data_IF_870241469988
#
_entry.id   IF_870241469988
#
_cell.length_a   1.000
_cell.length_b   1.000
_cell.length_c   1.000
_cell.angle_alpha   90.00
_cell.angle_beta   90.00
_cell.angle_gamma   90.00
#
_symmetry.space_group_name_H-M   'P 1'
#
loop_
_entity.id
_entity.type
_entity.pdbx_description
1 polymer ?
#
# COMPACT_ATOMS: atom_id res chain seq x y z
N UNK A 1 -27.09 18.75 4.71
CA UNK A 1 -26.19 18.16 3.65
C UNK A 1 -25.20 17.46 4.07
N UNK A 2 -24.82 16.29 3.20
CA UNK A 2 -23.92 15.47 3.46
C UNK A 2 -22.54 16.03 3.80
N UNK A 3 -21.81 17.26 4.60
CA UNK A 3 -20.15 17.36 4.10
C UNK A 3 -19.24 16.80 4.33
N UNK A 4 -19.71 15.34 4.54
CA UNK A 4 -18.89 14.30 4.97
C UNK A 4 -18.81 13.61 2.82
N UNK A 5 -18.99 13.80 2.18
CA UNK A 5 -19.05 13.52 1.05
C UNK A 5 -18.14 13.36 -0.12
N UNK A 6 -17.11 14.66 0.10
CA UNK A 6 -16.11 14.83 -0.74
C UNK A 6 -15.07 14.15 -0.35
N UNK A 7 -14.39 12.61 -0.42
CA UNK A 7 -13.20 12.32 -0.54
C UNK A 7 -13.10 11.41 -1.87
N UNK A 8 -11.88 11.83 -1.75
CA UNK A 8 -11.16 10.73 -2.49
C UNK A 8 -10.09 10.54 -2.67
N UNK A 9 -10.21 9.56 -3.68
CA UNK A 9 -8.57 8.72 -3.02
C UNK A 9 -7.94 8.10 -4.75
N UNK A 10 -7.00 8.52 -4.60
CA UNK A 10 -6.18 8.44 -5.72
C UNK A 10 -4.50 7.77 -5.37
N UNK A 11 -4.55 6.42 -5.92
CA UNK A 11 -3.47 5.54 -5.95
C UNK A 11 -2.99 5.51 -7.05
N UNK A 12 -1.49 5.63 -6.89
CA UNK A 12 -0.31 5.84 -7.69
C UNK A 12 -0.40 4.10 -8.27
N UNK A 13 0.16 4.03 -9.65
CA UNK A 13 0.26 3.02 -10.63
C UNK A 13 1.39 1.86 -10.45
N UNK A 14 2.29 2.44 -9.95
CA UNK A 14 3.41 1.29 -9.16
C UNK A 14 2.55 0.92 -8.11
N UNK A 15 2.22 1.45 -7.00
CA UNK A 15 1.52 1.37 -5.81
C UNK A 15 0.48 0.57 -5.88
N UNK A 16 -0.58 0.73 -6.76
CA UNK A 16 -1.37 0.03 -7.00
C UNK A 16 -1.00 -1.80 -7.72
N UNK A 17 -0.11 -1.63 -8.50
CA UNK A 17 0.22 -2.83 -9.30
C UNK A 17 1.23 -3.55 -8.07
N UNK A 18 1.58 -2.93 -7.27
CA UNK A 18 2.54 -3.48 -6.29
C UNK A 18 1.47 -4.51 -4.95
N UNK A 19 0.54 -3.69 -5.21
CA UNK A 19 -0.01 -4.17 -3.75
C UNK A 19 -0.94 -5.21 -4.37
N UNK A 20 -1.32 -5.21 -5.77
CA UNK A 20 -1.94 -6.35 -6.56
C UNK A 20 -0.94 -7.91 -6.58
N UNK A 21 0.43 -7.12 -7.07
CA UNK A 21 1.16 -8.49 -7.03
C UNK A 21 1.51 -8.98 -5.96
N UNK A 22 1.64 -8.46 -4.49
CA UNK A 22 1.67 -8.78 -3.11
C UNK A 22 0.57 -9.43 -3.07
N UNK A 23 -0.78 -9.17 -2.98
CA UNK A 23 -2.27 -10.02 -3.07
C UNK A 23 -2.36 -11.54 -3.55
N UNK A 24 -1.80 -11.23 -5.34
CA UNK A 24 -2.27 -12.77 -6.13
C UNK A 24 -0.59 -13.47 -5.97
N UNK A 25 0.71 -13.18 -5.91
CA UNK A 25 1.55 -14.09 -5.28
C UNK A 25 0.96 -15.13 -4.87
N UNK A 26 0.43 -15.21 -3.85
CA UNK A 26 -0.20 -16.09 -2.76
C UNK A 26 -0.89 -15.86 -2.42
N UNK A 27 -2.47 -15.89 -3.28
CA UNK A 27 -3.50 -15.64 -3.45
C UNK A 27 -4.94 -16.44 -2.15
N UNK A 28 -3.76 -17.96 -1.55
CA UNK A 28 -4.54 -18.32 -0.38
C UNK A 28 -4.20 -17.84 0.88
N UNK A 29 -2.73 -17.07 0.46
CA UNK A 29 -2.13 -16.97 1.88
C UNK A 29 -3.05 -14.99 2.12
N UNK A 30 -3.49 -14.94 3.92
CA UNK A 30 -3.28 -13.39 4.09
C UNK A 30 -1.93 -12.35 4.17
N UNK A 31 -2.65 -11.30 3.47
CA UNK A 31 -1.19 -10.45 2.95
C UNK A 31 -1.64 -9.48 3.75
N UNK A 32 -0.90 -8.11 4.17
CA UNK A 32 -0.84 -6.61 4.32
C UNK A 32 0.21 -5.91 4.35
N UNK A 33 0.12 -4.44 4.52
CA UNK A 33 0.67 -3.84 3.82
C UNK A 33 0.34 -2.46 4.70
N UNK A 34 1.50 -1.33 4.96
CA UNK A 34 1.29 0.29 4.63
C UNK A 34 1.00 1.10 3.76
N UNK A 35 0.12 1.91 3.63
CA UNK A 35 0.03 2.90 2.62
C UNK A 35 0.72 4.55 3.09
N UNK A 36 1.55 4.61 1.76
CA UNK A 36 1.97 6.08 2.04
C UNK A 36 1.38 6.73 1.40
N UNK A 37 1.27 8.24 1.45
CA UNK A 37 1.24 9.20 0.85
C UNK A 37 0.90 10.67 1.65
N UNK A 38 0.06 11.07 0.81
CA UNK A 38 -0.62 12.67 1.30
C UNK A 38 -1.65 12.83 1.26
N UNK A 39 -2.09 13.45 2.10
CA UNK A 39 -3.97 14.07 2.17
C UNK A 39 -3.73 15.60 1.49
N UNK A 40 -4.56 16.04 0.75
CA UNK A 40 -4.38 17.30 0.26
C UNK A 40 -5.82 17.77 0.31
N UNK A 41 -6.55 19.16 1.57
CA UNK A 41 -7.48 19.55 1.71
C UNK A 41 -7.61 21.23 0.86
N UNK A 42 -9.09 20.74 0.63
CA UNK A 42 -9.33 22.14 0.52
C UNK A 42 -10.92 22.14 0.68
N UNK A 43 -11.27 23.21 0.66
CA UNK A 43 -12.47 23.72 1.11
C UNK A 43 -13.86 22.87 0.92
N UNK A 44 -13.93 22.36 -0.32
CA UNK A 44 -14.71 21.45 -0.92
C UNK A 44 -14.40 19.94 -0.94
N UNK A 45 -13.00 19.76 -0.25
CA UNK A 45 -12.71 18.18 -1.14
C UNK A 45 -11.61 17.75 -0.03
N UNK A 46 -11.66 16.38 0.35
CA UNK A 46 -10.41 16.00 0.76
C UNK A 46 -9.75 15.13 -0.04
N UNK A 47 -8.83 14.92 -0.47
CA UNK A 47 -8.16 13.69 -1.97
C UNK A 47 -6.85 13.25 -0.86
N UNK A 48 -7.21 11.90 -1.36
CA UNK A 48 -6.10 11.23 -0.39
C UNK A 48 -4.96 10.52 -1.80
N UNK A 49 -3.95 11.19 -1.46
CA UNK A 49 -3.02 10.38 -2.51
C UNK A 49 -2.33 9.46 -2.00
N UNK A 50 -2.33 8.18 -2.53
CA UNK A 50 -1.67 6.72 -2.27
C UNK A 50 -0.01 6.68 -3.27
N UNK A 51 0.90 7.01 -2.52
CA UNK A 51 2.30 7.22 -3.81
C UNK A 51 3.11 5.83 -3.28
N UNK A 52 3.20 5.33 -2.26
CA UNK A 52 4.30 4.32 -1.47
C UNK A 52 3.19 3.24 -1.08
N UNK A 53 4.22 2.49 -0.90
CA UNK A 53 3.11 0.89 -0.06
C UNK A 53 4.79 0.15 0.65
N UNK A 54 4.75 0.00 1.64
CA UNK A 54 5.71 -1.35 2.61
C UNK A 54 4.70 -2.16 2.84
N UNK A 55 5.62 -3.44 2.39
CA UNK A 55 4.97 -4.96 2.86
C UNK A 55 5.44 -4.93 4.27
N UNK A 56 4.06 -5.56 4.91
CA UNK A 56 4.18 -5.68 6.81
C UNK A 56 4.44 -7.85 7.02
N UNK A 57 5.59 -7.49 6.21
CA UNK A 57 6.04 -9.39 6.72
C UNK A 57 7.00 -9.27 7.48
N UNK A 58 6.60 -9.95 8.01
CA UNK A 58 7.65 -11.10 9.79
C UNK A 58 7.56 -12.29 9.30
N UNK A 59 8.80 -12.63 9.82
CA UNK A 59 8.86 -13.76 9.92
C UNK A 59 7.94 -14.87 10.83
N UNK A 60 7.24 -13.63 11.82
CA UNK A 60 6.38 -14.66 12.77
C UNK A 60 4.80 -14.56 11.73
N UNK A 61 4.83 -13.66 10.81
CA UNK A 61 3.36 -13.64 9.77
C UNK A 61 3.68 -14.84 8.63
N UNK A 62 4.96 -15.39 8.54
CA UNK A 62 5.05 -16.48 7.83
C UNK A 62 4.42 -17.79 8.31
N UNK A 63 3.84 -17.46 9.97
CA UNK A 63 4.05 -18.96 10.82
C UNK A 63 2.26 -18.38 10.98
N UNK A 64 1.37 -18.37 9.70
CA UNK A 64 -0.29 -18.92 9.96
C UNK A 64 -1.21 -18.20 10.73
N UNK A 65 -0.45 -17.18 11.55
CA UNK A 65 -1.08 -16.89 12.27
C UNK A 65 -2.00 -15.38 11.78
N UNK A 66 -1.99 -15.24 10.69
CA UNK A 66 -2.53 -14.03 9.83
C UNK A 66 -1.94 -12.69 10.54
N UNK A 67 -3.10 -11.41 10.19
CA UNK A 67 -2.29 -10.02 10.44
C UNK A 67 -2.31 -9.40 11.55
N UNK A 68 -1.35 -9.00 11.68
CA UNK A 68 -0.63 -8.23 12.96
C UNK A 68 0.22 -6.99 12.90
N UNK A 69 -0.15 -5.95 13.92
CA UNK A 69 0.51 -5.12 13.70
C UNK A 69 0.84 -5.05 15.15
N UNK A 70 2.38 -5.23 15.41
CA UNK A 70 2.61 -4.66 17.11
C UNK A 70 4.23 -3.90 17.06
N UNK A 71 4.35 -3.74 17.91
CA UNK A 71 5.57 -2.92 18.28
C UNK A 71 7.11 -3.03 17.17
N UNK A 72 7.63 -4.32 17.30
CA UNK A 72 8.67 -5.32 16.38
C UNK A 72 7.79 -4.74 14.71
N UNK A 73 7.06 -4.92 14.11
CA UNK A 73 6.27 -4.69 12.87
C UNK A 73 6.31 -3.26 12.44
N UNK A 74 5.75 -2.42 13.66
CA UNK A 74 5.91 -1.06 13.50
C UNK A 74 7.31 -0.41 12.91
N UNK A 75 8.45 -0.62 13.81
CA UNK A 75 9.93 -0.39 13.85
C UNK A 75 10.24 -0.92 12.53
N UNK A 76 10.10 -1.61 12.08
CA UNK A 76 10.72 -2.15 10.92
C UNK A 76 9.69 -1.40 9.20
N UNK A 77 8.76 -1.10 9.53
CA UNK A 77 8.08 -0.36 8.73
C UNK A 77 8.37 0.99 9.16
N UNK A 78 8.83 1.64 10.31
CA UNK A 78 9.40 3.06 10.16
C UNK A 78 10.87 3.30 9.39
N UNK A 79 11.54 2.06 9.95
CA UNK A 79 13.13 2.17 9.51
C UNK A 79 12.79 1.91 7.80
N UNK A 80 11.93 1.31 7.07
CA UNK A 80 11.74 1.30 5.28
C UNK A 80 11.19 2.86 5.43
N UNK A 81 10.12 3.73 5.87
CA UNK A 81 9.53 4.75 5.63
C UNK A 81 10.93 5.92 5.35
N UNK A 82 11.45 5.41 6.38
CA UNK A 82 12.64 6.50 6.65
C UNK A 82 13.83 5.95 5.66
N UNK A 83 14.16 5.44 4.94
CA UNK A 83 14.75 4.55 3.90
C UNK A 83 14.55 4.86 2.21
N UNK A 84 12.91 4.61 2.04
CA UNK A 84 12.30 4.85 0.88
C UNK A 84 11.67 5.86 0.84
N UNK A 85 10.55 6.26 2.04
CA UNK A 85 9.93 7.12 1.55
C UNK A 85 9.72 8.27 2.42
N UNK A 86 10.81 8.85 3.21
CA UNK A 86 11.35 10.34 3.90
C UNK A 86 10.45 11.42 4.03
N UNK A 87 9.22 11.39 3.04
CA UNK A 87 9.18 12.31 2.15
C UNK A 87 7.27 11.88 2.22
N UNK A 88 6.86 11.07 2.50
CA UNK A 88 5.42 10.73 2.71
C UNK A 88 4.88 10.35 4.31
N UNK A 89 3.83 10.41 4.51
CA UNK A 89 3.14 10.19 5.90
C UNK A 89 2.40 8.22 5.53
N UNK A 90 1.91 7.70 6.57
CA UNK A 90 1.18 6.55 6.75
C UNK A 90 -0.70 7.40 6.52
N UNK A 91 -0.72 7.11 5.35
CA UNK A 91 -2.20 7.55 5.03
C UNK A 91 -2.99 6.70 4.88
N UNK A 92 -2.70 4.85 5.66
CA UNK A 92 -3.59 3.89 5.58
C UNK A 92 -2.99 2.40 5.23
N UNK A 93 -3.34 1.59 5.02
CA UNK A 93 -3.30 -0.02 5.15
C UNK A 93 -3.60 -0.61 3.88
N UNK A 94 -3.18 -2.21 3.63
CA UNK A 94 -4.03 -3.03 2.89
C UNK A 94 -3.96 -3.94 3.81
N UNK A 95 -4.98 -5.05 3.08
CA UNK A 95 -5.07 -6.48 3.67
C UNK A 95 -5.60 -7.34 2.28
N UNK A 96 -5.14 -8.40 2.16
CA UNK A 96 -5.77 -9.66 1.21
C UNK A 96 -5.47 -10.48 1.70
N UNK A 97 -6.67 -11.21 0.96
CA UNK A 97 -6.94 -12.41 2.09
C UNK A 97 -8.34 -13.13 0.75
N UNK A 98 -7.93 -14.55 1.13
CA UNK A 98 -9.06 -15.78 0.30
C UNK A 98 -10.45 -15.64 1.37
N UNK A 99 -11.43 -14.40 0.33
CA UNK A 99 -12.53 -14.80 1.25
C UNK A 99 -12.58 -13.88 2.79
N UNK A 100 -13.65 -12.96 2.55
CA UNK A 100 -13.76 -11.73 4.14
C UNK A 100 -15.42 -12.77 4.48
N UNK A 101 -15.10 -13.12 5.66
CA UNK A 101 -16.28 -13.31 6.38
C UNK A 101 -16.74 -12.33 7.68
N UNK A 102 -17.77 -12.25 8.07
CA UNK A 102 -17.98 -10.79 8.73
C UNK A 102 -17.39 -10.94 10.19
N UNK A 103 -16.42 -11.84 10.84
CA UNK A 103 -15.83 -12.21 12.06
C UNK A 103 -14.23 -11.52 11.30
N UNK A 104 -13.92 -12.12 10.18
CA UNK A 104 -12.82 -11.50 9.73
C UNK A 104 -12.92 -9.93 9.27
N UNK A 105 -13.88 -9.44 8.99
CA UNK A 105 -13.98 -8.10 8.91
C UNK A 105 -14.12 -7.17 9.65
N UNK A 106 -14.79 -7.70 11.26
CA UNK A 106 -15.03 -7.01 12.01
C UNK A 106 -13.81 -7.24 13.03
N UNK A 107 -12.31 -8.09 12.99
CA UNK A 107 -11.13 -8.12 13.21
C UNK A 107 -10.64 -6.96 12.70
N UNK A 108 -10.56 -6.88 11.08
CA UNK A 108 -9.66 -5.88 10.03
C UNK A 108 -10.07 -4.69 10.89
N UNK A 109 -11.43 -4.09 11.18
CA UNK A 109 -11.77 -2.96 11.75
C UNK A 109 -11.28 -2.94 13.17
N UNK A 110 -10.91 -3.41 13.69
CA UNK A 110 -10.21 -3.37 15.60
C UNK A 110 -8.56 -3.11 14.80
N UNK A 111 -8.27 -3.90 13.93
CA UNK A 111 -6.66 -3.71 12.98
C UNK A 111 -6.63 -2.14 12.80
N UNK A 112 -7.69 -1.39 12.15
CA UNK A 112 -7.57 -0.27 11.58
C UNK A 112 -7.83 1.05 12.85
N UNK A 113 -8.88 0.37 13.44
CA UNK A 113 -8.70 1.67 14.66
C UNK A 113 -8.09 1.72 15.78
N UNK A 114 -7.13 0.57 15.96
CA UNK A 114 -5.87 0.31 16.43
C UNK A 114 -4.64 1.25 16.53
N UNK A 115 -4.48 1.07 15.00
CA UNK A 115 -2.87 1.28 14.39
C UNK A 115 -3.28 2.35 13.38
N UNK A 116 -4.86 2.99 12.75
CA UNK A 116 -4.85 3.87 11.35
C UNK A 116 -5.95 4.11 12.00
N UNK A 117 -6.02 5.27 13.24
CA UNK A 117 -6.88 6.31 13.53
C UNK A 117 -6.95 7.65 12.86
N UNK A 118 -7.42 8.09 12.63
CA UNK A 118 -8.25 9.20 12.12
C UNK A 118 -8.35 9.39 10.47
N UNK A 119 -9.46 10.86 10.68
CA UNK A 119 -10.45 11.14 9.64
C UNK A 119 -10.06 10.54 8.05
N UNK A 120 -9.02 10.45 7.60
CA UNK A 120 -8.10 10.09 6.35
C UNK A 120 -7.63 9.19 5.83
N UNK A 121 -7.28 7.98 7.15
CA UNK A 121 -7.17 7.04 7.05
C UNK A 121 -7.72 5.78 6.25
N UNK A 122 -7.69 4.94 4.91
CA UNK A 122 -7.79 3.95 4.23
C UNK A 122 -7.08 2.96 4.88
N UNK A 123 -8.46 1.83 4.44
CA UNK A 123 -8.08 0.38 4.41
C UNK A 123 -8.73 0.14 3.10
N UNK A 124 -7.45 -0.73 2.25
CA UNK A 124 -8.14 -1.18 0.85
C UNK A 124 -7.69 -2.65 1.08
N UNK A 125 -8.84 -3.48 1.20
CA UNK A 125 -9.18 -4.74 1.36
C UNK A 125 -9.49 -5.25 -0.30
N UNK A 126 -8.72 -6.66 -0.63
CA UNK A 126 -8.52 -7.06 -1.58
C UNK A 126 -9.04 -9.41 -1.12
N UNK A 127 -9.65 -9.50 -1.77
CA UNK A 127 -10.80 -10.55 -1.80
C UNK A 127 -10.02 -10.88 -3.06
N UNK A 128 -9.22 -12.26 -2.81
CA UNK A 128 -8.79 -12.90 -3.72
C UNK A 128 -9.44 -13.62 -4.15
N UNK A 129 -10.03 -14.58 -3.39
CA UNK A 129 -11.00 -15.46 -4.30
C UNK A 129 -11.88 -14.83 -4.97
N UNK A 130 -12.66 -13.87 -4.60
CA UNK A 130 -13.35 -13.32 -5.64
C UNK A 130 -13.30 -12.44 -6.22
N UNK A 131 -12.18 -12.10 -6.47
CA UNK A 131 -11.47 -11.17 -7.21
C UNK A 131 -11.77 -9.69 -6.89
N UNK A 132 -12.21 -9.47 -5.84
CA UNK A 132 -13.09 -7.87 -5.34
C UNK A 132 -12.06 -7.41 -4.73
N UNK A 133 -11.83 -5.63 -4.77
CA UNK A 133 -11.19 -5.09 -4.19
C UNK A 133 -11.99 -3.82 -3.80
N UNK A 134 -11.85 -3.19 -2.35
CA UNK A 134 -12.39 -2.09 -1.91
C UNK A 134 -11.12 -1.05 -1.03
N UNK A 135 -11.84 0.02 -1.39
CA UNK A 135 -11.57 1.40 -0.37
C UNK A 135 -12.29 1.34 0.61
N UNK A 136 -11.72 1.39 2.27
CA UNK A 136 -12.70 1.91 3.24
C UNK A 136 -12.39 3.18 3.74
N UNK A 137 -13.32 3.79 4.68
CA UNK A 137 -12.97 5.23 4.99
C UNK A 137 -13.60 4.90 6.52
N UNK A 138 -12.84 5.47 7.52
CA UNK A 138 -13.70 5.23 8.64
C UNK A 138 -14.75 6.70 9.25
N UNK A 139 -15.67 6.34 9.39
CA UNK A 139 -16.35 7.72 9.55
C UNK A 139 -17.48 7.04 10.60
N UNK A 140 -18.01 7.61 11.56
CA UNK A 140 -18.64 7.69 12.35
C UNK A 140 -19.01 6.10 13.16
N UNK A 141 -17.32 5.51 13.45
CA UNK A 141 -17.92 4.68 14.53
C UNK A 141 -17.71 2.99 13.27
N UNK A 142 -17.51 3.58 11.61
CA UNK A 142 -17.81 2.16 10.91
C UNK A 142 -17.01 2.53 9.57
N UNK A 143 -16.12 1.41 9.11
CA UNK A 143 -15.27 1.31 7.88
C UNK A 143 -16.53 1.46 6.84
N UNK A 144 -16.27 2.51 6.34
CA UNK A 144 -17.36 2.47 5.26
C UNK A 144 -16.77 2.43 3.40
N UNK A 145 -17.17 1.53 2.74
CA UNK A 145 -17.02 1.15 1.53
C UNK A 145 -17.18 2.63 0.57
N UNK A 146 -16.20 2.72 -0.20
CA UNK A 146 -16.17 4.24 -1.08
C UNK A 146 -16.47 3.59 -2.61
N UNK A 147 -17.30 4.63 -3.42
CA UNK A 147 -17.83 4.13 -4.40
C UNK A 147 -16.70 3.90 -5.44
N UNK A 148 -15.47 4.23 -5.03
CA UNK A 148 -14.20 4.14 -6.18
C UNK A 148 -13.10 4.80 -6.34
N UNK A 149 -12.34 4.41 -6.81
CA UNK A 149 -10.58 5.51 -6.73
C UNK A 149 -10.45 5.55 -8.25
N UNK A 150 -9.54 6.15 -8.01
CA UNK A 150 -8.43 6.85 -8.91
C UNK A 150 -7.13 6.42 -9.30
N UNK A 151 -7.03 5.66 -10.18
CA UNK A 151 -5.27 5.62 -10.76
C UNK A 151 -4.55 6.29 -11.56
N UNK A 152 -4.13 6.55 -10.58
CA UNK A 152 -2.80 8.11 -11.62
C UNK A 152 -1.76 7.71 -11.99
N UNK A 153 -0.94 8.06 -13.31
CA UNK A 153 0.61 8.21 -13.37
C UNK A 153 1.30 8.78 -12.87
N UNK A 154 2.51 8.90 -12.22
CA UNK A 154 3.53 10.00 -11.93
C UNK A 154 5.01 8.76 -11.73
N UNK A 155 5.73 9.92 -11.68
CA UNK A 155 7.38 9.25 -11.94
C UNK A 155 7.24 9.41 -10.72
N UNK A 156 7.82 7.88 -10.07
CA UNK A 156 7.57 7.25 -8.80
C UNK A 156 8.70 6.33 -8.40
N UNK A 157 10.16 6.97 -8.31
CA UNK A 157 11.30 6.43 -8.07
C UNK A 157 11.55 5.39 -6.86
N UNK A 158 10.91 6.45 -5.98
CA UNK A 158 10.89 5.63 -4.54
C UNK A 158 10.19 4.34 -4.09
N UNK A 159 9.14 4.47 -5.25
CA UNK A 159 8.24 2.82 -5.11
C UNK A 159 8.55 1.86 -6.14
N UNK A 160 9.61 2.17 -7.19
CA UNK A 160 10.24 1.44 -8.11
C UNK A 160 11.34 0.83 -7.18
N UNK A 161 12.38 1.73 -6.56
CA UNK A 161 13.48 1.42 -5.85
C UNK A 161 12.75 0.37 -4.71
N UNK A 162 12.16 0.31 -4.13
CA UNK A 162 11.51 -0.64 -3.13
C UNK A 162 11.10 -1.66 -3.52
N UNK A 163 10.33 -1.78 -4.89
CA UNK A 163 9.74 -2.78 -5.64
C UNK A 163 11.43 -4.06 -5.63
N UNK A 164 12.58 -3.07 -6.39
CA UNK A 164 13.20 -3.82 -6.61
C UNK A 164 14.62 -4.50 -5.71
N UNK A 165 14.54 -3.59 -4.48
CA UNK A 165 15.00 -4.10 -3.32
C UNK A 165 14.36 -5.20 -3.01
N UNK A 166 13.39 -5.47 -2.56
CA UNK A 166 12.71 -6.76 -2.67
C UNK A 166 12.51 -7.62 -3.27
N UNK A 167 12.76 -7.62 -4.59
CA UNK A 167 12.73 -8.66 -5.67
C UNK A 167 14.17 -9.24 -5.45
N UNK A 168 15.35 -8.33 -5.22
CA UNK A 168 16.85 -9.17 -5.15
C UNK A 168 16.75 -10.09 -4.14
N UNK A 169 15.54 -9.89 -3.20
CA UNK A 169 16.31 -10.91 -2.20
C UNK A 169 15.28 -12.68 -2.15
N UNK A 170 14.96 -12.48 -3.93
CA UNK A 170 13.93 -13.65 -3.83
C UNK A 170 14.79 -14.05 -5.65
N UNK A 171 14.88 -15.91 -5.49
CA UNK A 171 15.49 -15.77 -7.12
C UNK A 171 14.60 -15.96 -8.42
N UNK A 172 15.20 -14.93 -9.36
CA UNK A 172 14.51 -14.56 -10.35
C UNK A 172 14.10 -16.02 -11.14
N UNK A 173 12.75 -15.92 -11.04
CA UNK A 173 12.12 -17.32 -11.65
C UNK A 173 11.84 -17.74 -13.32
N UNK A 174 12.16 -16.51 -14.10
CA UNK A 174 11.59 -16.26 -15.17
C UNK A 174 12.98 -15.15 -16.06
N UNK A 175 13.08 -15.28 -17.47
CA UNK A 175 13.78 -14.21 -18.32
C UNK A 175 13.28 -13.15 -18.54
N UNK A 176 11.92 -13.41 -18.58
CA UNK A 176 11.64 -11.92 -19.26
C UNK A 176 11.17 -11.42 -17.60
N UNK A 177 11.06 -11.67 -16.42
CA UNK A 177 10.91 -10.77 -15.79
C UNK A 177 12.58 -10.23 -15.08
N UNK A 178 13.28 -10.66 -15.36
CA UNK A 178 14.73 -10.40 -15.68
C UNK A 178 15.50 -8.99 -16.54
N UNK A 179 14.46 -9.04 -18.16
CA UNK A 179 14.45 -7.95 -18.89
C UNK A 179 14.09 -6.29 -18.07
N UNK A 180 12.55 -6.79 -17.95
CA UNK A 180 11.96 -5.80 -17.22
C UNK A 180 12.49 -4.91 -16.00
N UNK A 181 13.37 -6.08 -15.41
CA UNK A 181 13.96 -5.56 -14.21
C UNK A 181 15.37 -4.92 -14.31
N UNK A 182 15.93 -5.04 -15.28
CA UNK A 182 16.73 -4.32 -16.20
C UNK A 182 16.93 -3.07 -16.86
N UNK A 183 15.44 -2.96 -17.42
CA UNK A 183 14.83 -1.67 -17.85
C UNK A 183 14.58 -0.54 -16.65
N UNK A 184 13.93 -1.53 -15.84
CA UNK A 184 13.89 -0.24 -14.62
C UNK A 184 14.92 0.30 -13.84
N UNK A 185 15.60 -0.33 -13.38
CA UNK A 185 17.34 -0.21 -13.25
C UNK A 185 18.12 0.59 -14.37
N UNK A 186 17.90 0.48 -15.77
CA UNK A 186 18.12 1.78 -16.31
C UNK A 186 17.86 3.16 -16.16
N UNK A 187 16.14 2.86 -15.98
CA UNK A 187 16.04 4.54 -16.30
C UNK A 187 16.08 4.90 -14.76
N UNK A 188 16.10 4.18 -13.76
CA UNK A 188 16.53 4.95 -12.22
C UNK A 188 17.50 5.44 -12.44
N UNK A 189 19.02 4.70 -12.58
CA UNK A 189 20.41 5.40 -12.92
C UNK A 189 20.10 6.53 -13.72
N UNK A 190 19.77 6.51 -15.20
CA UNK A 190 19.83 7.80 -15.76
C UNK A 190 19.17 8.98 -15.49
N UNK A 191 17.75 8.58 -14.24
CA UNK A 191 17.31 9.59 -13.96
C UNK A 191 18.54 10.19 -12.61
N UNK A 192 18.80 9.62 -11.63
CA UNK A 192 19.93 9.85 -10.91
C UNK A 192 21.24 10.46 -11.33
N UNK A 193 21.55 10.32 -12.78
CA UNK A 193 23.01 11.18 -13.46
C UNK A 193 21.79 12.18 -13.83
N UNK A 194 21.07 12.35 -14.61
CA UNK A 194 20.16 13.91 -14.30
C UNK A 194 20.10 14.93 -13.25
N UNK A 195 19.23 14.31 -12.09
CA UNK A 195 19.78 15.36 -10.99
C UNK A 195 21.28 15.47 -10.60
N UNK A 196 22.10 14.80 -10.65
CA UNK A 196 23.24 14.99 -10.56
C UNK A 196 23.78 16.27 -11.48
N UNK A 197 23.49 16.27 -12.67
CA UNK A 197 23.64 17.39 -13.96
C UNK A 197 23.40 18.39 -13.31
N UNK A 198 22.01 18.75 -12.30
CA UNK A 198 21.34 19.72 -12.90
C UNK A 198 21.88 20.65 -11.24
N UNK A 199 22.38 20.00 -10.28
CA UNK A 199 23.40 20.37 -9.31
C UNK A 199 24.70 21.13 -9.92
#
# INVERSE_FOLDING_TARGET
>A
GDVSSNRKIYIEDYAFTYINSVAYQTPEDEQAGVLLGEVQKSDEEKCLFIKGVIRAKTPENETKQGIVFNEKIWEKIYAEIEKFFPDLEVVGWFAAMPGITQERFLYLKKLHMDNFSGGMKTMYLVNTCDKEENFYLYENGELKKQKGYVCFYERNYEMQEYMLERRERKPIESPEKDKVMKSIRSIIQEKEEMRQRRK
#
